data_IF_310569624342
#
_entry.id   IF_310569624342
#
_cell.length_a   1.000
_cell.length_b   1.000
_cell.length_c   1.000
_cell.angle_alpha   90.00
_cell.angle_beta   90.00
_cell.angle_gamma   90.00
#
_symmetry.space_group_name_H-M   'P 1'
#
loop_
_entity.id
_entity.type
_entity.pdbx_description
1 polymer ?
#
# COMPACT_ATOMS: atom_id res chain seq x y z
N UNK A 1 -28.75 -8.57 -0.57
CA UNK A 1 -28.19 -7.60 0.25
C UNK A 1 -28.50 -8.50 1.51
N UNK A 2 -27.75 -9.67 1.63
CA UNK A 2 -27.62 -10.42 2.92
C UNK A 2 -27.55 -10.02 4.04
N UNK A 3 -26.67 -8.85 4.31
CA UNK A 3 -26.37 -8.06 5.65
C UNK A 3 -26.24 -6.79 5.48
N UNK A 4 -27.44 -6.10 5.64
CA UNK A 4 -28.05 -4.27 5.36
C UNK A 4 -27.08 -3.46 6.06
N UNK A 5 -26.55 -3.23 7.25
CA UNK A 5 -25.88 -3.25 8.27
C UNK A 5 -24.94 -3.27 8.44
N UNK A 6 -24.13 -4.08 7.56
CA UNK A 6 -22.97 -4.10 7.69
C UNK A 6 -21.56 -3.60 6.49
N UNK A 7 -20.74 -2.79 7.38
CA UNK A 7 -19.42 -2.32 6.11
C UNK A 7 -18.67 -3.02 5.63
N UNK A 8 -18.25 -3.02 4.69
CA UNK A 8 -16.87 -3.96 4.11
C UNK A 8 -15.61 -3.27 4.26
N UNK A 9 -14.25 -3.56 4.58
CA UNK A 9 -13.14 -3.09 3.70
C UNK A 9 -12.62 -4.62 3.40
N UNK A 10 -12.14 -4.03 2.20
CA UNK A 10 -11.30 -5.26 1.53
C UNK A 10 -9.70 -5.06 1.85
N UNK A 11 -9.12 -6.36 2.33
CA UNK A 11 -7.85 -6.51 2.78
C UNK A 11 -7.34 -6.37 1.97
N UNK A 12 -5.99 -6.84 1.76
CA UNK A 12 -5.06 -7.09 0.91
C UNK A 12 -5.20 -7.96 -0.20
N UNK A 13 -4.70 -7.02 -1.74
CA UNK A 13 -5.43 -7.98 -3.12
C UNK A 13 -4.39 -7.68 -4.08
N UNK A 14 -3.93 -8.62 -4.78
CA UNK A 14 -3.10 -8.70 -5.87
C UNK A 14 -3.18 -7.41 -6.41
N UNK A 15 -2.79 -6.88 -7.29
CA UNK A 15 -2.91 -5.86 -8.32
C UNK A 15 -3.43 -6.69 -9.24
N UNK A 16 -3.39 -7.52 -9.98
CA UNK A 16 -4.13 -8.67 -10.97
C UNK A 16 -5.52 -8.98 -10.85
N UNK A 17 -5.40 -9.37 -9.29
CA UNK A 17 -6.56 -9.59 -8.89
C UNK A 17 -7.66 -7.92 -8.52
N UNK A 18 -7.53 -6.88 -9.14
CA UNK A 18 -8.67 -6.10 -9.13
C UNK A 18 -9.02 -5.90 -10.90
N UNK A 19 -10.52 -6.24 -10.23
CA UNK A 19 -11.30 -5.89 -11.66
C UNK A 19 -12.53 -4.56 -11.42
N UNK A 20 -13.16 -4.63 -12.93
CA UNK A 20 -13.72 -3.37 -13.18
C UNK A 20 -15.39 -3.40 -11.66
N UNK A 21 -15.41 -4.95 -12.06
CA UNK A 21 -16.45 -5.20 -11.07
C UNK A 21 -16.38 -4.61 -9.67
N UNK A 22 -15.24 -4.79 -8.82
CA UNK A 22 -14.55 -4.65 -7.68
C UNK A 22 -14.62 -2.91 -7.72
N UNK A 23 -13.92 -2.25 -8.50
CA UNK A 23 -14.00 -0.93 -8.65
C UNK A 23 -15.47 -0.05 -8.09
N UNK A 24 -16.11 -0.80 -9.68
CA UNK A 24 -17.65 -0.10 -9.54
C UNK A 24 -18.14 -0.56 -8.06
N UNK A 25 -17.81 -1.75 -7.11
CA UNK A 25 -18.50 -1.59 -6.21
C UNK A 25 -18.37 -0.71 -5.32
N UNK A 26 -16.97 -0.85 -5.46
CA UNK A 26 -16.51 0.72 -4.24
C UNK A 26 -17.26 1.98 -4.46
N UNK A 27 -17.22 2.26 -5.64
CA UNK A 27 -17.70 3.57 -6.12
C UNK A 27 -19.11 3.81 -5.81
N UNK A 28 -20.13 2.55 -5.71
CA UNK A 28 -21.33 2.73 -6.34
C UNK A 28 -22.17 2.07 -4.92
N UNK A 29 -21.45 1.49 -4.28
CA UNK A 29 -21.87 0.86 -3.12
C UNK A 29 -22.43 2.06 -1.65
N UNK A 30 -22.36 3.24 -1.88
CA UNK A 30 -22.60 4.33 -1.06
C UNK A 30 -21.88 4.73 0.50
N UNK A 31 -20.87 3.87 0.27
CA UNK A 31 -19.75 4.15 1.54
C UNK A 31 -19.65 2.66 2.31
N UNK A 32 -20.86 0.99 2.37
CA UNK A 32 -20.82 0.31 2.46
C UNK A 32 -19.58 -0.72 2.13
N UNK A 33 -18.99 -0.49 0.86
CA UNK A 33 -17.70 -0.63 0.72
C UNK A 33 -16.66 0.15 0.89
N UNK A 34 -15.54 0.25 2.02
CA UNK A 34 -14.98 1.31 2.64
C UNK A 34 -13.54 1.84 0.77
N UNK A 35 -14.12 2.78 0.43
CA UNK A 35 -12.76 3.08 -0.72
C UNK A 35 -11.10 3.18 -0.39
N UNK A 36 -11.25 1.73 0.17
CA UNK A 36 -9.13 1.29 0.33
C UNK A 36 -9.22 0.28 -0.09
N UNK A 37 -7.48 0.00 -0.37
CA UNK A 37 -7.14 -0.97 -1.17
C UNK A 37 -5.86 -1.35 -0.29
N UNK A 38 -5.53 -2.14 -0.19
CA UNK A 38 -4.07 -2.72 0.03
C UNK A 38 -3.57 -3.45 -1.12
N UNK A 39 -3.12 -2.92 -1.69
CA UNK A 39 -2.24 -3.83 -3.10
C UNK A 39 -0.83 -4.19 -2.63
N UNK A 40 0.02 -5.15 -2.43
CA UNK A 40 1.41 -5.32 -2.22
C UNK A 40 2.45 -5.29 -3.17
N UNK A 41 2.87 -4.03 -3.01
CA UNK A 41 3.64 -4.15 -4.29
C UNK A 41 5.22 -4.78 -4.01
N UNK A 42 5.85 -4.82 -2.89
CA UNK A 42 7.47 -5.50 -2.97
C UNK A 42 8.17 -4.72 -2.90
N UNK A 43 8.29 -4.42 -4.49
CA UNK A 43 9.69 -3.87 -4.99
C UNK A 43 9.20 -3.15 -5.98
N UNK A 44 9.64 -2.09 -6.56
CA UNK A 44 9.27 -1.46 -7.66
C UNK A 44 10.62 -0.94 -8.86
N UNK A 45 11.31 -2.48 -8.71
CA UNK A 45 12.29 -3.40 -9.87
C UNK A 45 12.13 -4.65 -10.09
N UNK A 46 11.83 -4.41 -11.19
CA UNK A 46 10.91 -6.20 -12.25
C UNK A 46 12.23 -7.20 -11.84
N UNK A 47 13.93 -6.63 -11.51
CA UNK A 47 14.68 -7.77 -11.24
C UNK A 47 14.52 -8.12 -9.44
N UNK A 48 14.18 -8.03 -9.04
CA UNK A 48 13.78 -8.24 -7.40
C UNK A 48 12.28 -8.60 -7.13
N UNK A 49 11.49 -8.33 -8.05
CA UNK A 49 9.94 -9.22 -8.51
C UNK A 49 10.42 -10.74 -8.46
N UNK A 50 11.18 -10.78 -10.11
CA UNK A 50 11.55 -11.23 -10.26
C UNK A 50 12.32 -12.71 -9.12
N UNK A 51 13.07 -12.32 -8.81
CA UNK A 51 13.74 -13.09 -7.58
C UNK A 51 12.43 -13.17 -6.07
N UNK A 52 11.64 -12.42 -5.92
CA UNK A 52 10.44 -12.39 -5.21
C UNK A 52 9.51 -13.72 -5.71
N UNK A 53 9.69 -14.05 -7.00
CA UNK A 53 8.68 -14.82 -7.31
C UNK A 53 6.97 -14.20 -7.47
N UNK A 54 7.34 -12.51 -8.01
CA UNK A 54 5.69 -11.79 -7.59
C UNK A 54 5.47 -12.15 -9.05
N UNK A 55 4.24 -12.17 -9.27
CA UNK A 55 3.38 -12.28 -10.74
C UNK A 55 3.15 -11.44 -11.04
N UNK A 56 3.52 -9.72 -11.01
CA UNK A 56 3.32 -8.54 -11.73
C UNK A 56 4.51 -7.89 -11.96
N UNK A 57 4.82 -7.45 -12.77
CA UNK A 57 5.91 -6.45 -13.19
C UNK A 57 5.68 -4.82 -12.83
N UNK A 58 7.06 -3.88 -12.56
CA UNK A 58 7.06 -2.57 -12.33
C UNK A 58 5.72 -1.86 -13.26
N UNK A 59 5.65 -2.05 -13.98
CA UNK A 59 4.91 -1.51 -15.20
C UNK A 59 3.19 -2.07 -14.96
N UNK A 60 2.83 -3.18 -14.97
CA UNK A 60 1.81 -4.03 -14.88
C UNK A 60 1.01 -3.10 -13.53
N UNK A 61 1.78 -3.07 -12.61
CA UNK A 61 1.13 -2.68 -10.78
C UNK A 61 1.22 -1.02 -11.54
N UNK A 62 1.82 -0.17 -11.82
CA UNK A 62 1.80 1.23 -12.09
C UNK A 62 0.35 1.14 -12.54
N UNK A 63 0.31 0.78 -13.57
CA UNK A 63 -1.05 0.86 -14.66
C UNK A 63 -2.39 0.74 -13.93
N UNK A 64 -2.47 -0.31 -13.13
CA UNK A 64 -3.19 -1.04 -11.98
C UNK A 64 -3.70 0.22 -10.89
N UNK A 65 -2.42 0.55 -10.16
CA UNK A 65 -2.38 1.34 -9.10
C UNK A 65 -3.24 2.85 -9.75
N UNK A 66 -2.58 3.52 -10.82
CA UNK A 66 -3.12 4.72 -12.01
C UNK A 66 -4.58 4.78 -12.03
N UNK A 67 -4.93 3.68 -12.57
CA UNK A 67 -6.66 3.59 -12.83
C UNK A 67 -7.83 3.13 -11.86
N UNK A 68 -7.13 2.40 -10.71
CA UNK A 68 -7.64 2.29 -9.19
C UNK A 68 -7.90 3.68 -8.80
N UNK A 69 -6.66 4.58 -8.86
CA UNK A 69 -7.10 5.77 -8.39
C UNK A 69 -7.75 7.10 -9.05
N UNK A 70 -7.68 6.73 -10.36
CA UNK A 70 -8.61 7.11 -11.27
C UNK A 70 -10.17 7.16 -11.22
N UNK A 71 -10.46 5.54 -11.24
CA UNK A 71 -11.59 4.96 -10.81
C UNK A 71 -12.21 5.17 -9.59
N UNK A 72 -11.70 5.56 -8.67
CA UNK A 72 -12.20 5.72 -7.01
C UNK A 72 -11.82 6.87 -6.61
N UNK A 73 -12.45 8.20 -6.76
CA UNK A 73 -11.38 9.15 -6.52
C UNK A 73 -11.60 9.32 -4.27
N UNK A 74 -10.37 9.76 -3.88
CA UNK A 74 -10.14 9.88 -2.55
C UNK A 74 -10.35 8.39 -1.87
N UNK A 75 -9.90 7.53 -2.82
CA UNK A 75 -9.33 5.91 -2.12
C UNK A 75 -8.18 6.05 -1.60
N UNK A 76 -8.16 5.53 -0.14
CA UNK A 76 -6.79 4.74 0.60
C UNK A 76 -6.02 4.30 -0.21
N UNK A 77 -4.73 4.38 -0.86
CA UNK A 77 -4.01 3.28 -1.20
C UNK A 77 -2.75 2.73 -0.62
N UNK A 78 -2.83 1.78 -0.29
CA UNK A 78 -1.73 1.44 0.64
C UNK A 78 -0.61 0.65 0.12
N UNK A 79 0.34 0.16 0.24
CA UNK A 79 1.33 -0.90 0.22
C UNK A 79 2.23 -1.18 0.47
N UNK A 80 2.48 -2.32 0.53
CA UNK A 80 3.84 -3.46 1.38
C UNK A 80 5.12 -3.40 0.14
N UNK A 81 6.29 -3.03 1.30
CA UNK A 81 7.53 -2.78 0.67
C UNK A 81 8.97 -3.52 1.27
N UNK A 82 9.71 -4.38 0.44
CA UNK A 82 10.56 -5.00 1.40
C UNK A 82 12.18 -4.11 0.76
N UNK A 83 12.86 -3.66 1.45
CA UNK A 83 14.05 -3.20 1.64
C UNK A 83 15.46 -4.46 1.67
N UNK A 84 16.44 -4.44 0.86
CA UNK A 84 17.01 -5.27 1.22
C UNK A 84 17.41 -6.66 0.85
N UNK A 85 16.13 -7.06 0.05
CA UNK A 85 16.23 -8.33 -0.44
C UNK A 85 17.43 -8.96 -1.07
N UNK A 86 17.83 -10.18 -0.67
CA UNK A 86 19.04 -10.66 -1.79
C UNK A 86 19.18 -10.54 -3.66
N UNK A 87 20.53 -9.93 -3.68
CA UNK A 87 20.42 -9.33 -5.00
C UNK A 87 19.48 -7.82 -5.18
N UNK A 88 19.37 -7.42 -4.41
CA UNK A 88 18.49 -5.85 -4.54
C UNK A 88 19.87 -4.67 -4.76
N UNK A 89 19.95 -3.79 -5.45
CA UNK A 89 21.33 -3.37 -6.16
C UNK A 89 20.38 -2.03 -5.96
N UNK A 90 21.26 -1.22 -5.91
CA UNK A 90 21.34 0.52 -5.58
C UNK A 90 20.27 1.33 -6.79
N UNK A 91 20.61 0.83 -7.86
CA UNK A 91 19.95 1.07 -8.87
C UNK A 91 17.90 0.11 -8.90
N UNK A 92 18.02 -0.78 -8.13
CA UNK A 92 16.66 -1.53 -7.81
C UNK A 92 16.11 -1.06 -6.82
N UNK A 93 16.73 -0.44 -5.87
CA UNK A 93 16.39 0.21 -4.93
C UNK A 93 15.41 1.61 -5.03
N UNK A 94 16.39 2.55 -6.41
CA UNK A 94 16.36 3.73 -6.86
C UNK A 94 15.22 3.84 -7.88
N UNK A 95 14.98 2.46 -8.65
CA UNK A 95 13.70 2.23 -9.43
C UNK A 95 11.91 1.94 -8.21
N UNK A 96 12.67 1.67 -7.12
CA UNK A 96 11.31 1.73 -6.29
C UNK A 96 11.16 2.69 -5.50
N UNK A 97 11.98 3.79 -4.93
CA UNK A 97 12.08 5.25 -4.92
C UNK A 97 10.95 6.14 -5.97
N UNK A 98 11.34 6.12 -7.10
CA UNK A 98 10.80 6.88 -8.19
C UNK A 98 9.27 6.29 -8.33
N UNK A 99 9.08 5.16 -8.17
CA UNK A 99 7.44 4.01 -8.42
C UNK A 99 7.02 4.62 -7.28
N UNK A 100 7.03 5.02 -6.08
CA UNK A 100 6.54 5.17 -4.87
C UNK A 100 6.63 6.78 -5.08
N UNK A 101 7.47 7.44 -5.68
CA UNK A 101 6.82 9.33 -5.35
C UNK A 101 5.71 9.25 -6.66
N UNK A 102 5.72 8.75 -7.65
CA UNK A 102 4.79 8.31 -9.03
C UNK A 102 3.57 8.07 -8.15
N UNK A 103 3.42 7.25 -7.70
CA UNK A 103 1.80 6.54 -7.40
C UNK A 103 1.28 7.34 -6.36
N UNK A 104 -0.06 7.38 -6.22
CA UNK A 104 -0.80 7.88 -5.55
C UNK A 104 -1.08 7.07 -3.98
N UNK A 105 0.05 6.50 -3.62
CA UNK A 105 -0.03 5.59 -1.86
C UNK A 105 -0.39 7.23 -1.26
N UNK A 106 -1.16 6.36 -0.24
CA UNK A 106 -1.68 7.84 0.48
C UNK A 106 -0.93 7.12 2.07
N UNK A 107 -0.23 5.97 1.99
CA UNK A 107 0.49 4.97 3.41
C UNK A 107 1.43 3.85 2.55
N UNK A 108 2.09 3.38 3.64
CA UNK A 108 2.96 3.04 2.79
C UNK A 108 3.83 1.84 4.14
N UNK A 109 3.72 0.27 4.17
CA UNK A 109 4.96 -0.40 5.15
C UNK A 109 5.59 -0.79 4.42
N UNK A 110 6.93 -0.30 5.25
CA UNK A 110 8.34 -0.72 4.71
C UNK A 110 8.88 -1.32 5.71
N UNK A 111 9.60 -2.59 5.10
CA UNK A 111 10.51 -3.54 6.06
C UNK A 111 11.36 -4.02 5.02
N UNK A 112 12.61 -3.97 6.32
CA UNK A 112 13.88 -4.31 5.34
C UNK A 112 13.74 -6.24 5.88
N UNK A 113 13.90 -6.70 4.73
CA UNK A 113 14.43 -8.10 4.87
C UNK A 113 14.96 -8.66 6.20
N UNK A 114 14.01 -9.85 6.03
CA UNK A 114 14.93 -10.17 7.71
C UNK A 114 14.82 -11.70 7.47
N UNK A 115 15.68 -12.73 7.07
CA UNK A 115 16.25 -13.71 6.44
C UNK A 115 15.72 -14.32 7.65
N UNK A 116 14.90 -15.51 7.15
CA UNK A 116 14.14 -16.56 7.97
C UNK A 116 14.60 -18.06 7.28
N UNK A 117 14.89 -19.10 8.82
CA UNK A 117 15.41 -19.93 8.62
C UNK A 117 14.38 -21.32 7.95
N UNK A 118 14.99 -22.05 7.11
CA UNK A 118 14.16 -22.71 5.83
C UNK A 118 13.71 -22.08 5.00
N UNK A 119 13.54 -20.48 4.73
CA UNK A 119 12.97 -20.51 3.52
C UNK A 119 13.65 -19.98 2.02
N UNK A 120 13.29 -20.21 0.92
CA UNK A 120 13.66 -20.03 -0.23
C UNK A 120 14.83 -19.14 -0.44
N UNK A 121 14.61 -17.56 0.40
CA UNK A 121 14.62 -16.31 -0.11
C UNK A 121 16.16 -16.36 1.02
N UNK A 122 16.24 -16.94 2.06
CA UNK A 122 17.76 -17.02 3.41
C UNK A 122 19.32 -17.43 2.12
N UNK A 123 18.36 -18.47 1.41
CA UNK A 123 19.98 -19.11 0.62
C UNK A 123 20.15 -18.35 -1.15
N UNK A 124 19.37 -17.32 -1.01
CA UNK A 124 20.09 -16.23 -2.37
C UNK A 124 21.39 -15.86 -2.59
N UNK A 125 21.73 -15.86 -3.18
CA UNK A 125 22.84 -14.99 -4.05
C UNK A 125 22.80 -13.57 -3.63
N UNK A 126 24.06 -12.92 -2.99
CA UNK A 126 24.17 -11.93 -3.22
C UNK A 126 23.17 -10.80 -1.77
N UNK A 127 23.48 -11.40 -0.74
CA UNK A 127 22.98 -10.79 0.75
C UNK A 127 22.69 -9.46 1.02
N UNK A 128 22.09 -8.67 0.93
CA UNK A 128 22.12 -6.87 1.15
C UNK A 128 22.64 -6.92 2.53
N UNK A 129 23.55 -6.15 3.03
CA UNK A 129 23.70 -6.01 4.60
C UNK A 129 22.76 -5.18 5.12
N UNK A 130 22.16 -5.53 6.38
CA UNK A 130 21.37 -5.28 7.06
C UNK A 130 20.96 -4.04 7.49
N UNK A 131 22.65 -2.90 7.19
CA UNK A 131 22.79 -1.53 7.86
C UNK A 131 22.14 -1.03 6.45
N UNK A 132 22.50 -1.47 5.58
CA UNK A 132 21.86 -0.68 3.83
C UNK A 132 20.80 -0.76 3.68
N UNK A 133 19.89 -1.80 3.93
CA UNK A 133 18.63 -2.61 4.04
C UNK A 133 17.89 -1.51 4.75
N UNK A 134 18.15 -1.35 5.98
CA UNK A 134 17.85 -0.19 7.01
C UNK A 134 17.74 1.10 6.67
N UNK A 135 19.07 1.26 5.99
CA UNK A 135 19.06 3.27 5.53
C UNK A 135 18.24 2.93 4.25
N UNK A 136 18.02 1.97 3.79
CA UNK A 136 16.46 1.91 2.06
C UNK A 136 15.41 2.06 3.23
N UNK A 137 15.14 1.61 3.95
CA UNK A 137 14.13 1.33 4.79
C UNK A 137 13.66 2.82 5.02
N UNK A 138 14.38 3.60 5.78
CA UNK A 138 14.29 5.01 6.60
C UNK A 138 14.14 6.10 5.20
N UNK A 139 14.66 5.80 4.22
CA UNK A 139 14.00 6.49 2.79
C UNK A 139 12.66 6.63 2.14
N UNK A 140 12.52 5.41 2.45
CA UNK A 140 11.11 5.02 1.83
C UNK A 140 9.74 5.19 3.07
N UNK A 141 10.52 4.92 4.37
CA UNK A 141 9.64 5.48 5.62
C UNK A 141 9.18 6.82 5.24
N UNK A 142 10.70 7.92 5.15
CA UNK A 142 10.36 8.80 5.20
C UNK A 142 9.42 10.04 3.93
N UNK A 143 9.62 8.92 2.48
CA UNK A 143 8.68 9.32 1.76
C UNK A 143 7.66 9.11 1.70
N UNK A 144 7.14 7.79 2.51
CA UNK A 144 5.54 7.68 3.21
C UNK A 144 4.91 8.19 3.66
N UNK A 145 5.89 8.78 4.90
CA UNK A 145 5.52 9.61 6.23
C UNK A 145 4.94 11.49 5.21
N UNK A 146 5.94 11.72 4.29
CA UNK A 146 5.48 12.98 3.18
C UNK A 146 4.17 12.29 2.80
N UNK A 147 4.29 11.76 2.02
CA UNK A 147 2.94 11.00 1.05
C UNK A 147 1.72 11.52 2.15
N UNK A 148 1.88 10.39 3.13
CA UNK A 148 0.39 10.63 4.30
C UNK A 148 0.07 11.75 4.82
N UNK A 149 1.43 12.90 4.95
CA UNK A 149 0.74 13.78 4.93
C UNK A 149 -0.05 15.10 4.21
N UNK A 150 0.44 14.97 2.81
CA UNK A 150 -0.21 15.56 2.12
C UNK A 150 -1.52 15.11 1.85
N UNK A 151 -1.53 13.71 1.64
CA UNK A 151 -2.64 12.97 1.68
C UNK A 151 -3.79 13.52 2.47
N UNK A 152 -3.76 13.69 3.91
CA UNK A 152 -4.19 14.59 5.14
C UNK A 152 -4.72 15.74 4.63
N UNK A 153 -3.74 16.69 4.26
CA UNK A 153 -4.23 17.92 4.51
C UNK A 153 -4.79 18.03 2.99
N UNK A 154 -5.24 17.27 2.53
CA UNK A 154 -5.80 17.12 0.84
C UNK A 154 -7.36 17.16 1.35
N UNK A 155 -7.86 16.12 2.51
CA UNK A 155 -8.57 15.45 3.36
C UNK A 155 -9.21 16.60 4.43
N UNK A 156 -8.41 17.57 5.20
CA UNK A 156 -9.11 18.84 5.68
C UNK A 156 -9.97 19.35 5.29
N UNK A 157 -11.22 19.22 6.43
CA UNK A 157 -12.76 20.15 5.81
C UNK A 157 -13.33 18.95 5.22
N UNK A 158 -13.06 17.87 4.27
CA UNK A 158 -13.55 16.85 3.80
C UNK A 158 -14.34 16.17 4.90
N UNK A 159 -16.13 16.00 4.86
CA UNK A 159 -17.00 15.00 5.36
C UNK A 159 -16.21 13.23 5.19
N UNK A 160 -16.48 12.79 5.66
CA UNK A 160 -16.09 11.16 5.86
C UNK A 160 -16.98 10.40 6.73
N UNK A 161 -16.88 9.24 5.89
CA UNK A 161 -17.72 7.94 7.05
C UNK A 161 -16.65 7.54 7.71
N UNK A 162 -17.03 7.58 9.34
CA UNK A 162 -15.90 6.86 10.20
C UNK A 162 -16.68 5.84 10.84
N UNK A 163 -15.64 4.72 11.07
CA UNK A 163 -16.04 3.55 11.57
C UNK A 163 -15.42 3.96 13.29
N UNK A 164 -15.81 4.27 14.32
CA UNK A 164 -15.50 4.06 15.26
C UNK A 164 -14.86 3.17 16.29
N UNK A 165 -13.69 3.12 17.12
CA UNK A 165 -13.17 1.93 17.28
C UNK A 165 -13.70 2.11 19.17
N UNK A 166 -12.77 0.98 19.85
CA UNK A 166 -13.20 0.63 21.36
C UNK A 166 -13.03 2.14 22.05
N UNK A 167 -14.37 2.49 22.71
CA UNK A 167 -14.36 3.88 23.46
C UNK A 167 -14.99 4.77 22.65
N UNK A 168 -14.67 4.79 21.61
CA UNK A 168 -15.83 6.04 20.83
C UNK A 168 -14.86 6.90 20.40
N UNK A 169 -13.80 7.08 21.15
CA UNK A 169 -12.89 8.52 20.92
C UNK A 169 -11.87 8.76 19.66
N UNK A 170 -11.83 7.44 19.27
CA UNK A 170 -10.79 7.40 17.79
C UNK A 170 -11.68 6.55 16.37
N UNK A 171 -11.24 6.56 15.73
CA UNK A 171 -12.39 6.20 14.69
C UNK A 171 -11.15 6.04 13.03
N UNK A 172 -11.71 5.41 12.16
CA UNK A 172 -10.79 4.81 11.05
C UNK A 172 -11.84 5.50 10.07
N UNK A 173 -11.34 6.49 9.21
CA UNK A 173 -12.48 6.51 8.14
C UNK A 173 -12.36 5.54 7.09
N UNK A 174 -12.94 5.88 5.80
CA UNK A 174 -13.50 5.05 4.84
C UNK A 174 -11.92 4.65 3.74
N UNK A 175 -11.17 6.07 3.67
CA UNK A 175 -10.20 6.09 3.29
C UNK A 175 -8.59 5.72 4.03
N UNK A 176 -9.09 5.40 4.95
CA UNK A 176 -7.97 4.75 6.08
C UNK A 176 -7.24 5.85 6.79
N UNK A 177 -7.37 6.60 7.11
CA UNK A 177 -6.96 8.13 8.13
C UNK A 177 -7.69 7.49 9.26
N UNK A 178 -6.74 7.33 10.69
CA UNK A 178 -7.32 7.78 11.75
C UNK A 178 -7.58 8.78 11.91
N UNK A 179 -8.80 9.08 12.85
CA UNK A 179 -9.03 10.39 13.36
C UNK A 179 -9.39 10.25 15.00
N UNK A 180 -9.24 11.32 15.55
CA UNK A 180 -10.02 11.29 16.95
C UNK A 180 -11.54 11.99 16.72
N UNK A 181 -12.38 11.69 17.75
CA UNK A 181 -13.54 11.67 17.51
C UNK A 181 -14.07 12.61 18.65
N UNK A 182 -14.67 13.80 18.79
CA UNK A 182 -15.35 15.24 19.57
C UNK A 182 -16.48 14.48 19.61
N UNK A 183 -17.06 14.10 21.21
CA UNK A 183 -18.39 13.94 21.17
C UNK A 183 -19.04 14.85 21.17
#
# INVERSE_FOLDING_TARGET
DAVPDVRFRVGSIEATEIDELLLELIRTSDGRVAPHLHMPLQSGADPVLRRMKRWHTREAYRTRALEVADAVPRIGLGADIITGFPGETEADHQDTVRLVEELPFTYLHVFPFSPKEGTVANTLPDPVPQRVAGERGRELRALAQEKHRRYRASRSGEPSLVTLEAQGLRGLTGDYLRVDVEG
#
